data_IF_185537810183
#
_entry.id   IF_185537810183
#
_cell.length_a   1.000
_cell.length_b   1.000
_cell.length_c   1.000
_cell.angle_alpha   90.00
_cell.angle_beta   90.00
_cell.angle_gamma   90.00
#
_symmetry.space_group_name_H-M   'P 1'
#
loop_
_entity.id
_entity.type
_entity.pdbx_description
1 polymer ?
#
# COMPACT_ATOMS: atom_id res chain seq x y z
N UNK A 1 -1.97 24.60 -5.99
CA UNK A 1 -1.17 23.23 -5.34
C UNK A 1 -1.28 23.30 -3.71
N UNK A 2 -2.32 23.65 -2.98
CA UNK A 2 -2.95 24.43 -2.16
C UNK A 2 -2.34 23.26 -0.82
N UNK A 3 -2.64 22.30 -1.16
CA UNK A 3 -2.35 20.92 -0.52
C UNK A 3 -0.79 21.04 0.01
N UNK A 4 0.02 21.79 -1.00
CA UNK A 4 1.74 21.16 -0.42
C UNK A 4 2.22 22.89 -0.30
N UNK A 5 1.42 23.59 0.03
CA UNK A 5 1.71 24.95 0.68
C UNK A 5 1.15 25.64 1.91
N UNK A 6 -0.18 24.85 2.19
CA UNK A 6 -0.64 24.88 3.09
C UNK A 6 -2.01 23.95 4.01
N UNK A 7 -1.56 22.67 4.63
CA UNK A 7 -2.03 21.34 4.44
C UNK A 7 -2.95 21.42 5.78
N UNK A 8 -3.93 22.25 5.65
CA UNK A 8 -5.33 22.38 6.95
C UNK A 8 -6.01 21.14 6.41
N UNK A 9 -6.82 20.64 7.28
CA UNK A 9 -7.88 19.23 7.59
C UNK A 9 -8.70 19.41 6.16
N UNK A 10 -9.53 20.84 6.27
CA UNK A 10 -10.29 20.99 5.09
C UNK A 10 -9.43 20.68 3.62
N UNK A 11 -8.23 21.38 3.26
CA UNK A 11 -7.78 21.00 2.07
C UNK A 11 -7.46 19.77 1.79
N UNK A 12 -6.88 18.98 3.17
CA UNK A 12 -6.58 17.44 2.87
C UNK A 12 -8.23 16.73 2.47
N UNK A 13 -9.09 17.06 3.10
CA UNK A 13 -10.60 16.48 2.90
C UNK A 13 -10.68 16.70 1.70
N UNK A 14 -10.71 17.77 0.87
CA UNK A 14 -11.33 18.09 -0.02
C UNK A 14 -10.35 17.51 -1.28
N UNK A 15 -8.93 17.25 -1.46
CA UNK A 15 -8.11 16.83 -2.06
C UNK A 15 -8.69 14.92 -1.94
N UNK A 16 -9.05 14.34 -0.60
CA UNK A 16 -9.34 13.14 -0.45
C UNK A 16 -10.37 13.07 -1.75
N UNK A 17 -11.55 13.94 -1.45
CA UNK A 17 -12.69 13.79 -1.76
C UNK A 17 -12.29 14.13 -3.39
N UNK A 18 -11.78 14.72 -3.85
CA UNK A 18 -11.52 15.11 -5.11
C UNK A 18 -10.82 13.61 -6.08
N UNK A 19 -9.98 13.24 -5.63
CA UNK A 19 -9.14 11.96 -5.77
C UNK A 19 -9.89 10.77 -5.73
N UNK A 20 -11.22 10.75 -4.94
CA UNK A 20 -12.05 10.08 -4.62
C UNK A 20 -12.95 9.83 -5.82
N UNK A 21 -13.61 11.34 -6.22
CA UNK A 21 -14.02 11.28 -7.46
C UNK A 21 -12.89 11.13 -9.09
N UNK A 22 -12.25 11.55 -8.91
CA UNK A 22 -11.28 11.12 -9.96
C UNK A 22 -11.23 9.58 -10.47
N UNK A 23 -11.23 9.12 -9.43
CA UNK A 23 -11.01 7.85 -9.41
C UNK A 23 -12.34 6.96 -10.02
N UNK A 24 -13.77 7.12 -9.56
CA UNK A 24 -15.01 6.91 -9.99
C UNK A 24 -15.42 7.28 -11.27
N UNK A 25 -15.32 8.43 -11.66
CA UNK A 25 -14.56 9.14 -12.70
C UNK A 25 -14.61 7.68 -14.15
N UNK A 26 -12.71 8.01 -13.49
CA UNK A 26 -11.94 6.73 -14.49
C UNK A 26 -12.53 5.58 -14.76
N UNK A 27 -13.13 4.61 -13.67
CA UNK A 27 -13.91 3.75 -13.33
C UNK A 27 -15.02 3.42 -14.26
N UNK A 28 -15.74 4.42 -14.37
CA UNK A 28 -17.04 4.68 -15.25
C UNK A 28 -17.06 4.72 -16.97
N UNK A 29 -15.68 5.94 -16.78
CA UNK A 29 -15.25 5.79 -18.02
C UNK A 29 -15.02 4.75 -18.75
N UNK A 30 -13.99 3.56 -18.23
CA UNK A 30 -13.16 2.45 -18.52
C UNK A 30 -14.52 1.60 -18.78
N UNK A 31 -15.52 1.48 -18.03
CA UNK A 31 -16.53 0.48 -18.14
C UNK A 31 -17.24 0.96 -19.71
N UNK A 32 -17.79 2.15 -19.50
CA UNK A 32 -18.52 2.73 -20.44
C UNK A 32 -17.61 2.55 -21.67
N UNK A 33 -16.43 2.35 -22.18
CA UNK A 33 -15.43 2.12 -23.13
C UNK A 33 -15.24 1.07 -23.35
N UNK A 34 -15.54 -0.18 -23.03
CA UNK A 34 -15.25 -1.55 -22.78
C UNK A 34 -16.88 -2.13 -22.99
N UNK A 35 -18.22 -1.51 -22.90
CA UNK A 35 -19.25 -1.59 -22.93
C UNK A 35 -19.86 -0.82 -25.05
N UNK A 36 -18.88 0.12 -25.06
CA UNK A 36 -19.05 0.72 -26.12
C UNK A 36 -18.07 -0.20 -27.48
N UNK A 37 -16.86 -0.72 -26.85
CA UNK A 37 -15.95 -1.43 -27.44
C UNK A 37 -16.49 -3.21 -28.18
N UNK A 38 -17.66 -3.42 -27.08
CA UNK A 38 -18.23 -4.82 -27.48
C UNK A 38 -19.24 -4.74 -27.96
N UNK A 39 -20.03 -3.46 -28.34
CA UNK A 39 -21.69 -3.00 -28.80
C UNK A 39 -20.74 -2.63 -30.45
N UNK A 40 -19.60 -2.72 -30.52
CA UNK A 40 -19.35 -2.15 -32.18
C UNK A 40 -18.13 -2.54 -32.25
N UNK A 41 -18.24 -3.84 -32.81
CA UNK A 41 -16.99 -4.94 -33.22
C UNK A 41 -16.23 -4.89 -34.46
N UNK A 42 -16.06 -3.62 -35.26
CA UNK A 42 -15.32 -3.16 -36.22
C UNK A 42 -14.15 -2.29 -35.10
N UNK A 43 -13.46 -2.94 -34.48
CA UNK A 43 -12.05 -2.05 -34.08
C UNK A 43 -11.20 -1.91 -35.35
N UNK A 44 -10.36 -1.02 -35.30
CA UNK A 44 -9.62 -0.81 -36.56
C UNK A 44 -8.34 -1.76 -36.25
N UNK A 45 -7.79 -2.44 -36.88
CA UNK A 45 -6.36 -2.99 -36.11
C UNK A 45 -4.86 -1.99 -35.33
N UNK A 46 -5.09 -0.86 -35.83
CA UNK A 46 -4.53 0.32 -34.66
C UNK A 46 -5.48 0.32 -33.47
N UNK A 47 -6.42 0.52 -33.27
CA UNK A 47 -6.85 0.58 -32.47
C UNK A 47 -7.18 -0.56 -30.98
N UNK A 48 -6.73 -1.91 -31.60
CA UNK A 48 -6.62 -3.41 -31.27
C UNK A 48 -5.31 -3.45 -30.45
N UNK A 49 -4.35 -2.27 -31.02
CA UNK A 49 -2.59 -2.65 -30.69
C UNK A 49 -3.09 -1.57 -29.74
N UNK A 50 -3.53 -0.22 -29.89
CA UNK A 50 -3.21 0.54 -28.50
C UNK A 50 -4.52 -0.06 -27.68
N UNK A 51 -5.23 -0.65 -27.36
CA UNK A 51 -6.56 -1.34 -26.64
C UNK A 51 -5.26 -2.24 -26.13
N UNK A 52 -4.64 -3.36 -26.87
CA UNK A 52 -3.79 -4.22 -26.01
C UNK A 52 -2.74 -4.05 -25.45
N UNK A 53 -1.70 -2.75 -25.77
CA UNK A 53 -0.75 -1.99 -25.39
C UNK A 53 -1.13 -0.65 -24.02
N UNK A 54 -2.43 -0.62 -23.73
CA UNK A 54 -3.38 -0.03 -22.62
C UNK A 54 -4.02 -0.64 -21.90
N UNK A 55 -4.19 -2.24 -22.26
CA UNK A 55 -5.21 -3.15 -21.35
C UNK A 55 -4.64 -3.36 -20.03
N UNK A 56 -4.72 -2.07 -19.22
CA UNK A 56 -4.72 -2.56 -17.74
C UNK A 56 -5.11 -3.85 -17.34
N UNK A 57 -4.47 -4.65 -17.21
CA UNK A 57 -4.96 -5.99 -16.77
C UNK A 57 -5.56 -5.32 -15.58
N UNK A 58 -6.78 -6.29 -15.74
CA UNK A 58 -7.78 -6.16 -14.37
C UNK A 58 -7.15 -6.99 -13.38
N UNK A 59 -5.96 -6.59 -12.80
CA UNK A 59 -5.91 -7.09 -11.28
C UNK A 59 -6.69 -7.15 -10.56
N UNK A 60 -7.41 -8.72 -10.75
CA UNK A 60 -8.25 -8.97 -9.69
C UNK A 60 -8.22 -7.39 -8.08
N UNK A 61 -9.22 -7.11 -8.26
CA UNK A 61 -9.42 -5.77 -7.67
C UNK A 61 -8.61 -6.12 -6.37
N UNK A 62 -7.21 -5.07 -5.93
CA UNK A 62 -6.50 -5.12 -4.93
C UNK A 62 -7.23 -5.24 -3.65
N UNK A 63 -7.73 -5.65 -3.16
CA UNK A 63 -8.24 -5.61 -1.91
C UNK A 63 -7.47 -5.26 -0.36
N UNK A 64 -7.09 -4.16 0.02
CA UNK A 64 -6.29 -3.60 0.45
C UNK A 64 -6.64 -4.26 2.07
N UNK A 65 -7.88 -3.76 2.30
CA UNK A 65 -8.66 -4.27 3.29
C UNK A 65 -8.64 -5.84 3.79
N UNK A 66 -7.96 -6.75 3.04
CA UNK A 66 -7.33 -8.11 3.14
C UNK A 66 -6.18 -8.55 4.07
N UNK A 67 -5.12 -7.45 3.88
CA UNK A 67 -3.73 -7.24 4.24
C UNK A 67 -3.71 -6.55 5.18
N UNK A 68 -2.77 -6.95 6.11
CA UNK A 68 -2.28 -6.39 7.40
C UNK A 68 -1.05 -6.31 7.73
N UNK A 69 0.08 -5.13 7.55
CA UNK A 69 1.14 -4.97 7.34
C UNK A 69 2.33 -4.49 8.71
N UNK A 70 2.70 -5.46 9.21
CA UNK A 70 4.01 -5.14 10.62
C UNK A 70 5.35 -4.84 9.97
N UNK A 71 5.21 -3.87 10.52
CA UNK A 71 6.81 -3.53 10.64
C UNK A 71 7.94 -3.23 12.00
N UNK A 72 9.00 -4.01 11.67
CA UNK A 72 9.94 -3.65 13.41
C UNK A 72 10.66 -3.00 12.74
N UNK A 73 10.95 -1.78 13.62
CA UNK A 73 11.86 -1.25 13.46
C UNK A 73 12.82 -0.50 14.91
N UNK A 74 13.98 0.03 14.71
CA UNK A 74 14.66 0.87 15.87
C UNK A 74 14.76 2.12 15.49
N UNK A 75 14.13 3.40 16.38
CA UNK A 75 14.33 4.73 16.46
C UNK A 75 15.66 5.41 15.53
N UNK A 76 16.97 4.78 15.78
CA UNK A 76 17.99 4.93 15.20
C UNK A 76 18.34 4.56 14.03
N UNK A 77 17.54 4.16 13.47
CA UNK A 77 17.74 3.42 11.87
C UNK A 77 17.33 4.18 10.77
N UNK A 78 17.72 5.00 10.11
CA UNK A 78 17.72 5.78 8.64
C UNK A 78 17.15 5.09 8.01
N UNK A 79 17.09 4.07 7.25
CA UNK A 79 16.40 3.16 6.46
C UNK A 79 15.06 2.87 7.12
N UNK A 80 14.50 2.65 8.15
CA UNK A 80 13.03 2.98 8.66
C UNK A 80 12.45 4.18 9.33
N UNK A 81 12.84 5.38 9.46
CA UNK A 81 12.66 6.17 8.73
C UNK A 81 12.10 6.20 7.31
N UNK A 82 13.04 6.16 6.20
CA UNK A 82 12.55 6.05 4.99
C UNK A 82 11.16 5.31 4.88
N UNK A 83 11.07 3.85 5.19
CA UNK A 83 10.35 2.72 5.28
C UNK A 83 8.64 3.55 5.67
N UNK A 84 8.43 4.18 6.88
CA UNK A 84 7.57 4.73 7.73
C UNK A 84 6.44 5.87 6.67
N UNK A 85 7.41 6.50 5.23
CA UNK A 85 6.66 7.05 4.18
C UNK A 85 6.50 5.84 3.39
N UNK A 86 6.55 4.69 3.18
CA UNK A 86 6.70 3.96 2.04
C UNK A 86 5.23 3.19 2.92
N UNK A 87 4.94 3.06 4.21
CA UNK A 87 4.19 2.14 5.10
C UNK A 87 2.86 3.38 5.18
N UNK A 88 2.43 4.30 5.13
CA UNK A 88 1.62 5.85 4.87
C UNK A 88 1.30 5.62 3.59
N UNK A 89 2.16 5.81 2.69
CA UNK A 89 1.57 5.17 1.48
C UNK A 89 0.62 3.85 1.30
N UNK A 90 1.04 2.68 1.48
CA UNK A 90 0.28 1.51 1.91
C UNK A 90 -1.00 1.63 2.62
N UNK A 91 -0.86 2.95 3.68
CA UNK A 91 -2.15 3.31 4.70
C UNK A 91 -3.21 4.03 3.79
N UNK A 92 -2.50 5.01 2.93
CA UNK A 92 -3.60 6.02 2.39
C UNK A 92 -4.27 5.06 1.25
N UNK A 93 -4.05 4.17 1.06
CA UNK A 93 -4.32 3.16 0.11
C UNK A 93 -5.09 2.27 0.43
N UNK A 94 -5.45 2.11 2.10
CA UNK A 94 -6.57 1.16 2.72
C UNK A 94 -6.15 -0.13 3.40
N UNK A 95 -4.67 -0.46 3.32
CA UNK A 95 -3.56 -1.69 3.71
C UNK A 95 -3.82 -0.73 5.37
N UNK A 96 -4.26 -2.30 6.12
CA UNK A 96 -3.57 -2.23 7.70
C UNK A 96 -1.97 -2.28 7.85
N UNK A 97 -1.63 -0.81 8.18
CA UNK A 97 -0.22 -0.94 8.55
C UNK A 97 -0.39 -0.86 10.24
N UNK A 98 1.06 -1.26 10.73
CA UNK A 98 1.44 -0.77 12.31
C UNK A 98 2.76 -1.43 12.06
N UNK A 99 3.36 -0.33 13.32
CA UNK A 99 5.07 -0.54 13.29
C UNK A 99 5.36 -0.94 14.89
N UNK A 100 6.10 -1.54 15.15
CA UNK A 100 6.49 -2.42 16.55
C UNK A 100 8.06 -1.79 16.88
N UNK A 101 8.29 -0.48 17.58
CA UNK A 101 9.40 -0.91 17.92
C UNK A 101 10.40 -1.74 18.59
N UNK A 102 11.67 -1.76 18.37
CA UNK A 102 12.43 -2.94 18.94
C UNK A 102 13.55 -2.25 20.10
N UNK A 103 13.59 -1.02 19.55
CA UNK A 103 14.45 -0.79 20.71
C UNK A 103 13.89 0.15 22.28
N UNK A 104 14.96 0.29 23.23
CA UNK A 104 14.13 1.33 24.63
C UNK A 104 14.20 2.51 24.65
N UNK A 105 14.06 3.09 23.90
CA UNK A 105 13.96 4.52 23.16
C UNK A 105 11.93 4.38 23.62
N UNK A 106 11.68 5.42 23.90
CA UNK A 106 10.68 5.78 24.86
C UNK A 106 9.64 6.00 22.85
N UNK A 107 8.37 5.06 22.99
CA UNK A 107 7.73 5.40 21.79
C UNK A 107 6.77 6.76 22.20
N UNK A 108 6.60 7.47 21.17
CA UNK A 108 6.12 8.81 21.39
C UNK A 108 4.66 8.77 20.05
N UNK A 109 3.27 8.63 20.49
CA UNK A 109 2.62 7.98 19.58
C UNK A 109 2.53 9.59 18.51
N UNK A 110 2.60 10.71 18.85
CA UNK A 110 2.99 11.88 17.81
C UNK A 110 3.98 11.90 17.05
N UNK A 111 5.23 11.73 17.15
CA UNK A 111 5.99 11.06 16.33
C UNK A 111 6.34 10.35 15.06
N UNK A 112 4.80 9.57 14.61
CA UNK A 112 5.20 7.99 13.74
C UNK A 112 3.87 8.92 13.05
N UNK A 113 3.87 8.79 11.36
CA UNK A 113 2.69 8.71 10.68
C UNK A 113 1.95 7.93 11.20
N UNK A 114 1.62 6.47 11.76
CA UNK A 114 1.23 5.15 11.84
C UNK A 114 1.09 4.73 13.06
N UNK A 115 0.06 4.10 13.35
CA UNK A 115 -0.14 2.84 14.46
C UNK A 115 1.15 2.86 15.00
N UNK A 116 1.86 2.94 15.89
CA UNK A 116 3.26 2.82 16.59
C UNK A 116 3.17 2.26 17.83
N UNK A 117 3.67 1.15 18.34
CA UNK A 117 3.92 0.14 19.81
C UNK A 117 5.44 -0.08 20.13
N UNK A 118 5.26 -0.63 21.11
CA UNK A 118 7.04 -1.00 21.62
C UNK A 118 6.48 -2.93 20.98
N UNK A 119 7.35 -3.28 20.62
CA UNK A 119 7.80 -4.84 20.62
C UNK A 119 7.33 -5.73 22.07
N UNK A 120 6.78 -6.66 21.84
CA UNK A 120 7.42 -7.57 23.01
C UNK A 120 7.79 -8.58 23.25
N UNK A 121 8.74 -8.88 24.33
CA UNK A 121 9.82 -9.60 24.06
C UNK A 121 9.32 -10.84 23.42
N UNK A 122 8.51 -11.74 24.21
CA UNK A 122 7.64 -12.75 23.59
C UNK A 122 7.72 -12.73 21.73
N UNK A 123 7.47 -12.18 21.39
CA UNK A 123 6.91 -11.53 19.93
C UNK A 123 8.39 -11.66 19.01
N UNK A 124 9.94 -10.63 20.07
CA UNK A 124 10.85 -10.68 19.00
C UNK A 124 11.26 -12.33 19.36
N UNK A 125 11.41 -12.94 20.26
CA UNK A 125 12.17 -14.22 20.38
C UNK A 125 11.28 -15.07 19.12
N UNK A 126 9.73 -15.70 19.06
CA UNK A 126 9.07 -15.93 18.01
C UNK A 126 9.57 -15.24 16.85
N UNK A 127 9.77 -14.12 15.92
CA UNK A 127 10.32 -13.91 15.00
C UNK A 127 11.53 -13.88 14.22
N UNK A 128 12.43 -13.95 15.40
CA UNK A 128 14.08 -14.22 15.32
C UNK A 128 14.73 -12.73 14.46
N UNK A 129 14.46 -11.65 14.26
CA UNK A 129 14.57 -10.64 13.87
C UNK A 129 15.85 -10.50 14.41
N UNK A 130 16.36 -10.62 13.14
CA UNK A 130 18.52 -10.20 13.53
C UNK A 130 18.40 -8.61 12.33
N UNK A 131 18.10 -8.15 11.76
CA UNK A 131 17.65 -6.95 11.48
C UNK A 131 16.74 -6.08 10.61
N UNK A 132 16.99 -4.54 11.17
CA UNK A 132 15.92 -4.10 10.64
C UNK A 132 15.56 -2.61 9.60
N UNK A 133 14.86 -2.37 8.63
CA UNK A 133 13.53 -2.61 9.07
C UNK A 133 13.27 -4.19 8.45
N UNK A 134 12.39 -4.72 9.36
CA UNK A 134 11.74 -6.00 9.10
C UNK A 134 10.08 -6.00 9.19
N UNK A 135 9.53 -6.52 7.89
CA UNK A 135 8.35 -6.33 7.69
C UNK A 135 7.32 -7.54 7.45
N UNK A 136 6.48 -7.67 7.92
CA UNK A 136 5.83 -8.79 7.77
C UNK A 136 4.47 -8.59 7.21
N UNK A 137 4.20 -9.45 6.03
CA UNK A 137 2.62 -9.35 5.60
C UNK A 137 1.75 -10.45 5.83
N UNK A 138 0.79 -10.16 6.83
CA UNK A 138 -0.57 -11.16 6.37
C UNK A 138 -1.36 -11.07 5.58
N UNK A 139 -1.97 -12.23 5.35
CA UNK A 139 -3.23 -12.03 4.30
C UNK A 139 -4.45 -12.54 5.03
N UNK A 140 -5.48 -11.75 5.36
CA UNK A 140 -6.35 -12.12 6.35
C UNK A 140 -7.17 -13.12 5.59
N UNK A 141 -7.61 -13.35 3.92
CA UNK A 141 -8.68 -13.84 3.49
C UNK A 141 -7.53 -15.33 3.38
N UNK A 142 -6.57 -15.76 3.23
CA UNK A 142 -5.97 -17.30 3.04
C UNK A 142 -5.14 -17.54 4.62
N UNK A 143 -5.35 -16.61 5.57
CA UNK A 143 -4.91 -17.10 6.62
C UNK A 143 -3.45 -16.98 7.01
N UNK A 144 -2.79 -16.66 6.26
CA UNK A 144 -1.00 -16.79 5.58
C UNK A 144 -0.45 -15.97 5.95
N UNK A 145 0.76 -16.12 6.55
CA UNK A 145 1.88 -15.25 6.54
C UNK A 145 2.67 -15.11 5.19
N UNK A 146 2.92 -14.44 4.00
CA UNK A 146 4.36 -14.04 3.63
C UNK A 146 5.44 -14.18 4.03
N UNK A 147 6.17 -14.59 3.07
CA UNK A 147 8.09 -14.56 3.46
C UNK A 147 8.20 -13.19 4.09
N UNK A 148 8.81 -13.32 5.43
CA UNK A 148 9.18 -12.02 5.92
C UNK A 148 10.33 -11.21 4.95
N UNK A 149 10.06 -10.06 4.91
CA UNK A 149 10.51 -8.90 3.67
C UNK A 149 11.30 -8.26 5.05
N UNK A 150 12.99 -8.55 4.55
CA UNK A 150 13.77 -7.39 4.92
C UNK A 150 14.67 -6.42 4.29
N UNK A 151 15.20 -5.52 5.28
CA UNK A 151 15.15 -3.90 4.58
C UNK A 151 14.24 -3.26 4.30
N UNK A 152 15.00 -2.04 3.54
CA UNK A 152 13.76 -0.97 3.28
C UNK A 152 13.42 -1.25 1.61
N UNK A 153 11.80 -1.02 1.16
CA UNK A 153 11.41 -1.25 0.37
C UNK A 153 10.49 -0.34 0.24
N UNK A 154 10.44 -0.10 -1.43
CA UNK A 154 9.68 1.31 -2.00
C UNK A 154 8.24 1.02 -2.01
N UNK A 155 7.18 1.91 -2.32
CA UNK A 155 6.03 1.45 -2.49
C UNK A 155 5.31 0.32 -3.57
N UNK A 156 6.01 1.06 -4.73
CA UNK A 156 6.16 -0.16 -5.63
C UNK A 156 6.45 -1.61 -5.80
N UNK A 157 7.42 -1.52 -4.51
CA UNK A 157 7.90 -3.28 -4.41
C UNK A 157 7.36 -3.76 -3.23
N UNK A 158 6.68 -3.31 -2.18
CA UNK A 158 5.92 -3.36 -1.53
C UNK A 158 4.85 -3.88 -2.08
N UNK A 159 3.72 -3.44 -3.27
CA UNK A 159 2.61 -3.32 -3.73
C UNK A 159 2.93 -4.73 -4.38
N UNK A 160 4.01 -4.54 -5.28
CA UNK A 160 4.19 -6.09 -6.24
C UNK A 160 4.25 -7.30 -4.86
N UNK A 161 4.71 -6.99 -4.15
CA UNK A 161 4.96 -8.45 -3.11
C UNK A 161 3.83 -8.71 -2.55
N UNK A 162 2.89 -7.95 -2.29
CA UNK A 162 1.22 -7.92 -1.67
C UNK A 162 1.00 -8.70 -2.81
N UNK A 163 0.62 -8.39 -3.93
CA UNK A 163 0.69 -9.12 -5.11
C UNK A 163 0.88 -10.43 -5.47
N UNK A 164 2.24 -10.70 -5.74
CA UNK A 164 2.77 -11.71 -5.67
C UNK A 164 2.35 -13.21 -4.92
N UNK A 165 2.61 -12.61 -3.10
CA UNK A 165 1.98 -13.43 -2.26
C UNK A 165 0.62 -14.01 -2.79
N UNK A 166 -0.57 -12.89 -3.52
CA UNK A 166 -1.61 -13.19 -4.05
C UNK A 166 -1.53 -14.40 -4.82
N UNK A 167 -0.83 -14.75 -5.35
CA UNK A 167 -0.94 -16.30 -6.38
C UNK A 167 -0.42 -16.84 -5.65
N UNK A 168 0.30 -17.31 -4.56
CA UNK A 168 0.90 -18.33 -3.35
C UNK A 168 -0.98 -19.15 -3.17
#
# INVERSE_FOLDING_TARGET
MELARNPSDRNITNWIAYNKKKNDLNQRLQVRMREYLTKNQKLTPEVQTIIAQNTVQTDTQFDPARYRVRMYFDSKCPHCKRMFNTLSSLQSKGVYVEALQIDDAKVSKSQYPIPTRKASKAELKKQNISSVPYTLIADLKKKVLYPPVRGFQSVNRMTALIKEGEKL
#
